data_IF_056553788730
#
_entry.id   IF_056553788730
#
_cell.length_a   1.000
_cell.length_b   1.000
_cell.length_c   1.000
_cell.angle_alpha   90.00
_cell.angle_beta   90.00
_cell.angle_gamma   90.00
#
_symmetry.space_group_name_H-M   'P 1'
#
loop_
_entity.id
_entity.type
_entity.pdbx_description
1 polymer ?
#
# COMPACT_ATOMS: atom_id res chain seq x y z
N UNK A 1 -29.27 20.17 -2.30
CA UNK A 1 -27.34 19.52 -2.39
C UNK A 1 -26.43 20.23 -2.51
N UNK A 2 -26.44 21.20 -3.75
CA UNK A 2 -25.11 22.29 -3.49
C UNK A 2 -24.49 22.88 -2.59
N UNK A 3 -25.71 23.47 -1.82
CA UNK A 3 -25.67 24.05 -0.87
C UNK A 3 -24.92 24.17 0.34
N UNK A 4 -25.50 22.64 0.98
CA UNK A 4 -24.80 21.95 2.31
C UNK A 4 -23.46 21.82 1.94
N UNK A 5 -23.26 21.43 1.26
CA UNK A 5 -21.53 20.64 0.49
C UNK A 5 -20.62 21.95 0.68
N UNK A 6 -21.33 23.15 -0.09
CA UNK A 6 -20.47 24.59 0.77
C UNK A 6 -20.54 24.94 1.92
N UNK A 7 -21.60 25.21 2.56
CA UNK A 7 -21.45 25.11 3.77
C UNK A 7 -20.50 24.64 4.77
N UNK A 8 -21.05 23.29 4.74
CA UNK A 8 -19.52 22.33 5.61
C UNK A 8 -18.34 22.82 4.93
N UNK A 9 -18.14 23.27 3.73
CA UNK A 9 -16.54 23.29 3.23
C UNK A 9 -16.49 24.26 3.80
N UNK A 10 -16.93 25.46 4.22
CA UNK A 10 -16.86 26.79 4.52
C UNK A 10 -16.73 26.70 6.21
N UNK A 11 -17.50 25.91 7.08
CA UNK A 11 -16.91 25.23 8.01
C UNK A 11 -15.52 24.51 8.61
N UNK A 12 -15.59 23.82 7.44
CA UNK A 12 -14.23 23.07 7.82
C UNK A 12 -13.36 24.46 7.70
N UNK A 13 -13.06 24.70 6.29
CA UNK A 13 -12.04 26.09 6.32
C UNK A 13 -11.83 26.89 7.11
N UNK A 14 -12.78 27.60 8.47
CA UNK A 14 -13.37 28.40 9.06
C UNK A 14 -12.31 27.79 10.12
N UNK A 15 -12.70 26.21 10.50
CA UNK A 15 -12.22 25.68 11.53
C UNK A 15 -10.83 24.78 11.65
N UNK A 16 -9.92 24.99 10.28
CA UNK A 16 -8.72 24.40 10.15
C UNK A 16 -8.14 25.45 9.39
N UNK A 17 -7.54 26.41 10.08
CA UNK A 17 -6.77 27.36 8.92
C UNK A 17 -5.40 26.80 8.89
N UNK A 18 -4.63 26.41 9.99
CA UNK A 18 -3.74 25.60 9.28
C UNK A 18 -3.55 24.82 7.68
N UNK A 19 -4.66 24.33 7.45
CA UNK A 19 -5.10 23.61 5.80
C UNK A 19 -4.87 24.53 5.29
N UNK A 20 -5.26 25.75 5.25
CA UNK A 20 -4.95 26.68 3.98
C UNK A 20 -3.59 26.45 2.95
N UNK A 21 -2.68 26.39 3.98
CA UNK A 21 -1.00 26.19 3.53
C UNK A 21 -1.22 24.89 1.87
N UNK A 22 -1.78 23.62 2.83
CA UNK A 22 -2.25 22.82 1.28
C UNK A 22 -3.35 23.15 0.87
N UNK A 23 -4.40 23.56 0.86
CA UNK A 23 -5.43 24.31 0.09
C UNK A 23 -4.68 25.41 -1.00
N UNK A 24 -3.74 25.92 -0.99
CA UNK A 24 -3.78 27.09 -1.81
C UNK A 24 -2.87 26.51 -2.79
N UNK A 25 -1.59 25.53 -2.42
CA UNK A 25 -0.74 24.79 -3.19
C UNK A 25 -0.90 23.16 -3.52
N UNK A 26 -1.75 22.95 -3.41
CA UNK A 26 -2.51 22.02 -4.04
C UNK A 26 -2.83 21.47 -4.99
N UNK A 27 -2.29 21.51 -6.32
CA UNK A 27 -2.48 21.16 -7.44
C UNK A 27 -3.95 20.66 -7.70
N UNK A 28 -4.58 20.97 -8.49
CA UNK A 28 -5.80 20.92 -8.70
C UNK A 28 -6.08 20.28 -10.43
N UNK A 29 -6.74 18.91 -10.36
CA UNK A 29 -6.88 17.95 -11.67
C UNK A 29 -7.71 19.22 -12.91
N UNK A 30 -7.09 19.87 -13.83
CA UNK A 30 -7.47 20.30 -14.90
C UNK A 30 -7.46 19.70 -16.16
N UNK A 31 -8.73 19.32 -16.72
CA UNK A 31 -8.44 18.34 -17.59
C UNK A 31 -8.57 18.93 -19.08
N UNK A 32 -8.92 20.52 -19.47
CA UNK A 32 -9.15 21.01 -20.26
C UNK A 32 -8.02 21.83 -20.74
N UNK A 33 -6.61 21.96 -20.52
CA UNK A 33 -5.50 22.66 -20.45
C UNK A 33 -4.33 21.24 -20.83
N UNK A 34 -3.11 22.54 -20.90
CA UNK A 34 -2.14 21.52 -20.75
C UNK A 34 -1.88 20.76 -20.11
N UNK A 35 -0.86 19.42 -19.80
CA UNK A 35 -0.85 18.45 -18.95
C UNK A 35 -0.16 18.64 -17.70
N UNK A 36 -1.12 18.72 -16.57
CA UNK A 36 -0.78 18.95 -15.29
C UNK A 36 -0.02 18.24 -14.29
N UNK A 37 1.24 18.39 -14.97
CA UNK A 37 2.04 17.41 -14.65
C UNK A 37 2.30 17.39 -12.96
N UNK A 38 2.49 18.21 -12.61
CA UNK A 38 2.75 18.19 -10.99
C UNK A 38 1.20 17.75 -9.89
N UNK A 39 0.18 17.83 -10.63
CA UNK A 39 -1.15 16.86 -10.15
C UNK A 39 -0.94 15.66 -10.58
N UNK A 40 -0.23 15.51 -11.11
CA UNK A 40 -0.15 13.80 -11.56
C UNK A 40 1.12 12.98 -10.45
N UNK A 41 2.40 14.31 -10.71
CA UNK A 41 3.48 13.19 -9.96
C UNK A 41 2.69 13.43 -8.29
N UNK A 42 2.15 13.91 -7.57
CA UNK A 42 1.61 14.08 -6.49
C UNK A 42 0.63 12.98 -5.99
N UNK A 43 -0.35 13.06 -6.98
CA UNK A 43 -1.50 11.85 -7.27
C UNK A 43 -0.67 10.61 -7.09
N UNK A 44 0.26 10.17 -7.98
CA UNK A 44 0.70 8.67 -7.95
C UNK A 44 1.35 8.96 -6.66
N UNK A 45 1.99 9.84 -5.96
CA UNK A 45 3.04 9.33 -4.71
C UNK A 45 1.71 9.04 -3.56
N UNK A 46 0.71 9.29 -3.80
CA UNK A 46 -0.24 9.29 -2.66
C UNK A 46 -0.42 7.98 -2.76
N UNK A 47 -0.74 7.31 -3.84
CA UNK A 47 -0.77 6.07 -3.96
C UNK A 47 0.44 4.97 -3.91
N UNK A 48 1.66 5.20 -4.10
CA UNK A 48 2.98 4.98 -3.49
C UNK A 48 2.79 5.20 -2.24
N UNK A 49 2.42 6.25 -1.80
CA UNK A 49 3.13 6.28 -0.06
C UNK A 49 1.50 5.27 1.16
N UNK A 50 0.64 5.26 0.73
CA UNK A 50 -0.63 4.59 0.53
C UNK A 50 0.28 2.94 0.39
N UNK A 51 0.94 2.41 -0.80
CA UNK A 51 1.06 0.96 -0.86
C UNK A 51 2.18 0.58 0.31
N UNK A 52 3.00 1.63 0.30
CA UNK A 52 4.19 1.12 1.40
C UNK A 52 3.41 1.22 2.61
N UNK A 53 2.81 2.19 3.11
CA UNK A 53 2.53 1.88 4.40
C UNK A 53 2.11 0.51 4.66
N UNK A 54 0.77 0.04 4.07
CA UNK A 54 0.05 -1.29 3.93
C UNK A 54 0.94 -2.02 4.01
N UNK A 55 1.91 -2.55 3.06
CA UNK A 55 3.29 -2.96 3.18
C UNK A 55 3.81 -3.43 4.04
N UNK A 56 3.94 -1.66 4.81
CA UNK A 56 5.29 -1.55 5.76
C UNK A 56 4.43 -2.68 6.90
N UNK A 57 3.24 -2.26 7.64
CA UNK A 57 2.18 -2.19 8.38
C UNK A 57 1.80 -3.96 8.58
N UNK A 58 2.06 -4.67 6.64
CA UNK A 58 2.28 -6.23 7.21
C UNK A 58 3.61 -6.55 7.77
N UNK A 59 4.54 -6.16 6.93
CA UNK A 59 6.16 -6.48 7.73
C UNK A 59 6.28 -6.45 9.05
N UNK A 60 6.03 -5.51 9.84
CA UNK A 60 5.62 -4.98 11.12
C UNK A 60 5.16 -5.96 11.88
N UNK A 61 4.19 -6.41 11.30
CA UNK A 61 3.44 -7.67 12.04
C UNK A 61 4.23 -9.33 11.80
N UNK A 62 4.86 -9.23 10.65
CA UNK A 62 5.25 -10.28 10.63
C UNK A 62 6.65 -10.28 11.68
N UNK A 63 7.06 -9.33 11.49
CA UNK A 63 8.40 -9.19 11.92
C UNK A 63 8.46 -9.35 14.37
N UNK A 64 7.55 -8.39 14.18
CA UNK A 64 6.67 -8.82 15.88
C UNK A 64 6.57 -10.90 15.95
N UNK A 65 5.51 -11.37 15.02
CA UNK A 65 5.32 -12.59 14.84
C UNK A 65 6.35 -13.67 15.51
N UNK A 66 7.55 -13.41 14.45
CA UNK A 66 8.84 -13.99 14.31
C UNK A 66 9.39 -13.85 15.49
N UNK A 67 9.72 -12.71 16.12
CA UNK A 67 10.35 -11.89 17.41
C UNK A 67 9.43 -13.07 18.64
N UNK A 68 8.06 -13.05 18.76
CA UNK A 68 7.46 -13.60 19.58
C UNK A 68 7.74 -15.00 19.70
N UNK A 69 7.77 -15.98 18.35
CA UNK A 69 8.05 -17.20 17.80
C UNK A 69 9.03 -17.91 18.66
N UNK A 70 10.45 -16.92 18.54
CA UNK A 70 12.01 -17.25 19.23
C UNK A 70 11.61 -16.96 20.54
N UNK A 71 10.46 -15.80 20.80
CA UNK A 71 10.64 -16.06 22.96
C UNK A 71 10.28 -17.05 23.34
N UNK A 72 9.49 -17.85 22.66
CA UNK A 72 8.27 -19.09 22.70
C UNK A 72 9.24 -19.93 23.23
N UNK A 73 9.98 -20.26 21.93
CA UNK A 73 10.77 -21.38 21.57
C UNK A 73 12.19 -21.54 22.76
N UNK A 74 12.80 -20.31 22.94
CA UNK A 74 13.52 -20.08 23.73
C UNK A 74 12.87 -20.31 25.24
N UNK A 75 12.08 -20.32 25.41
CA UNK A 75 11.08 -20.63 26.93
C UNK A 75 11.40 -22.17 27.10
N UNK A 76 10.44 -22.57 25.94
CA UNK A 76 10.58 -24.46 25.95
C UNK A 76 11.80 -24.84 25.81
N UNK A 77 12.94 -24.51 25.07
CA UNK A 77 14.18 -25.07 25.26
C UNK A 77 14.90 -25.06 27.02
N UNK A 78 14.32 -23.75 27.47
CA UNK A 78 15.13 -23.52 28.72
C UNK A 78 14.73 -24.69 29.67
N UNK A 79 13.38 -25.15 29.26
CA UNK A 79 12.64 -26.04 30.27
C UNK A 79 13.36 -27.46 30.16
N UNK A 80 13.87 -27.79 29.25
CA UNK A 80 14.65 -29.08 28.83
C UNK A 80 16.01 -28.83 28.94
N UNK A 81 16.53 -28.20 29.72
CA UNK A 81 17.94 -28.21 30.44
C UNK A 81 18.94 -28.50 29.84
N UNK A 82 20.19 -29.29 30.00
CA UNK A 82 21.32 -29.30 29.31
C UNK A 82 21.94 -29.57 27.39
N UNK A 83 19.98 -29.73 26.77
CA UNK A 83 20.16 -29.97 25.70
C UNK A 83 19.13 -28.90 24.60
N UNK A 84 19.25 -27.85 25.67
CA UNK A 84 17.97 -26.83 24.96
C UNK A 84 18.96 -25.97 23.54
N UNK A 85 18.57 -25.78 22.92
CA UNK A 85 18.89 -24.60 21.79
C UNK A 85 19.53 -23.37 22.07
N UNK A 86 20.71 -22.99 21.65
CA UNK A 86 20.74 -21.76 21.76
C UNK A 86 19.74 -20.62 21.06
N UNK A 87 19.96 -19.27 20.97
CA UNK A 87 19.02 -18.47 20.66
C UNK A 87 19.60 -18.63 19.08
N UNK A 88 20.56 -18.43 19.21
CA UNK A 88 21.55 -18.73 17.69
C UNK A 88 21.30 -20.05 16.54
N UNK A 89 21.08 -20.82 17.42
CA UNK A 89 20.96 -22.26 16.85
C UNK A 89 19.15 -21.86 16.46
N UNK A 90 18.29 -21.40 17.42
CA UNK A 90 16.63 -21.25 16.89
C UNK A 90 16.54 -20.10 15.70
N UNK A 91 17.59 -18.99 15.62
CA UNK A 91 17.64 -18.11 14.75
C UNK A 91 17.76 -18.62 13.22
N UNK A 92 18.87 -19.42 13.62
CA UNK A 92 19.44 -20.01 12.29
C UNK A 92 18.63 -21.08 11.71
N UNK A 93 17.19 -22.12 12.23
CA UNK A 93 15.84 -22.88 11.61
C UNK A 93 14.63 -21.82 11.22
N UNK A 94 15.10 -20.60 11.27
CA UNK A 94 13.54 -19.36 11.30
C UNK A 94 14.28 -19.21 9.90
N UNK A 95 13.17 -19.93 9.02
CA UNK A 95 13.03 -19.46 7.19
C UNK A 95 12.03 -18.18 7.63
N UNK A 96 12.86 -17.26 7.10
CA UNK A 96 11.68 -16.33 7.13
C UNK A 96 10.73 -16.22 5.51
N UNK A 97 9.18 -16.10 5.71
CA UNK A 97 8.63 -15.63 4.86
C UNK A 97 9.21 -14.41 3.99
N UNK A 98 9.50 -14.60 2.33
CA UNK A 98 10.05 -13.23 1.65
C UNK A 98 8.11 -13.28 1.15
N UNK A 99 8.37 -11.79 1.12
CA UNK A 99 6.99 -10.85 0.88
C UNK A 99 7.27 -9.73 0.09
N UNK A 100 7.63 -9.62 -1.33
CA UNK A 100 8.19 -8.40 -2.26
C UNK A 100 6.46 -8.46 -2.91
N UNK A 101 6.69 -6.29 -2.32
CA UNK A 101 5.52 -5.53 -2.44
C UNK A 101 4.97 -5.42 -4.23
N UNK A 102 6.29 -5.78 -5.03
CA UNK A 102 6.39 -6.45 -6.62
C UNK A 102 5.38 -7.24 -7.12
N UNK A 103 5.20 -8.26 -6.34
CA UNK A 103 4.46 -9.87 -6.67
C UNK A 103 3.19 -9.19 -7.09
N UNK A 104 2.58 -8.20 -5.65
CA UNK A 104 0.81 -7.86 -6.20
C UNK A 104 0.54 -6.90 -7.06
N UNK A 105 1.64 -5.97 -7.54
CA UNK A 105 1.67 -4.97 -8.82
C UNK A 105 1.09 -5.87 -9.61
N UNK A 106 1.92 -6.94 -10.64
CA UNK A 106 1.30 -7.41 -11.49
C UNK A 106 0.34 -8.13 -11.88
N UNK A 107 -0.40 -8.95 -10.87
CA UNK A 107 -2.03 -9.44 -11.13
C UNK A 107 -3.10 -8.25 -10.79
N UNK A 108 -2.53 -7.44 -9.71
CA UNK A 108 -3.77 -6.11 -9.32
C UNK A 108 -3.88 -5.37 -10.78
N UNK A 109 -2.68 -4.94 -11.70
CA UNK A 109 -2.91 -3.64 -12.44
C UNK A 109 -2.26 -4.22 -14.01
N UNK A 110 -1.12 -4.83 -13.69
CA UNK A 110 -0.94 -5.19 -15.12
C UNK A 110 -2.13 -6.55 -15.92
N UNK A 111 -2.09 -7.50 -15.04
CA UNK A 111 -3.37 -8.28 -15.65
C UNK A 111 -4.39 -8.07 -15.57
N UNK A 112 -5.10 -6.68 -15.46
CA UNK A 112 -6.41 -6.40 -16.15
C UNK A 112 -5.97 -5.78 -17.19
N UNK A 113 -5.22 -5.04 -17.64
CA UNK A 113 -4.78 -4.21 -18.64
C UNK A 113 -4.59 -4.95 -19.58
N UNK A 114 -3.70 -6.31 -19.87
CA UNK A 114 -3.42 -7.35 -20.31
C UNK A 114 -4.82 -7.95 -21.21
N UNK A 115 -5.65 -8.43 -19.80
CA UNK A 115 -7.17 -8.60 -20.50
C UNK A 115 -7.97 -7.77 -21.38
N UNK A 116 -8.00 -6.39 -20.84
CA UNK A 116 -8.93 -5.58 -21.78
C UNK A 116 -8.48 -5.36 -23.52
N UNK A 117 -6.63 -5.60 -23.39
CA UNK A 117 -6.13 -5.66 -24.36
C UNK A 117 -6.58 -6.93 -25.57
N UNK A 118 -6.32 -8.00 -24.42
CA UNK A 118 -7.03 -9.60 -25.67
C UNK A 118 -8.10 -9.54 -25.57
N UNK A 119 -9.10 -8.83 -25.25
CA UNK A 119 -10.45 -8.84 -25.05
C UNK A 119 -10.62 -8.40 -26.10
N UNK A 120 -10.43 -6.74 -26.47
CA UNK A 120 -10.40 -6.29 -27.61
C UNK A 120 -9.97 -6.41 -28.66
N UNK A 121 -8.85 -7.48 -28.93
CA UNK A 121 -8.46 -7.97 -29.77
C UNK A 121 -9.48 -9.23 -30.53
N UNK A 122 -9.71 -9.97 -29.40
CA UNK A 122 -10.96 -10.84 -29.20
C UNK A 122 -12.10 -10.48 -30.37
N UNK A 123 -12.80 -9.44 -29.57
CA UNK A 123 -13.88 -9.18 -29.89
C UNK A 123 -13.98 -8.32 -31.23
N UNK A 124 -12.74 -7.95 -31.91
CA UNK A 124 -12.67 -7.37 -33.26
C UNK A 124 -12.38 -8.47 -33.90
N UNK A 125 -12.05 -9.33 -34.11
CA UNK A 125 -11.82 -10.46 -34.65
C UNK A 125 -12.88 -11.47 -35.14
N UNK A 126 -13.90 -11.41 -34.15
CA UNK A 126 -15.19 -11.93 -34.56
C UNK A 126 -16.16 -11.01 -34.93
N UNK A 127 -15.91 -9.63 -35.02
CA UNK A 127 -16.66 -8.76 -36.08
C UNK A 127 -17.73 -7.82 -35.52
N UNK A 128 -17.32 -8.22 -33.84
CA UNK A 128 -17.93 -7.07 -32.84
C UNK A 128 -17.89 -5.75 -32.49
N UNK A 129 -17.22 -5.02 -32.81
CA UNK A 129 -16.01 -4.05 -33.20
C UNK A 129 -15.72 -3.73 -34.45
#
# INVERSE_FOLDING_TARGET
MLDFTHVMIDMMRVNTPFLNVFWYNSPTPNFQGSLNIGFWLIFILIFVGLAMQDSGARMSRQSRFLREGVEDQLILEKAKGAEGLTREQIESRIVVPHHTIFLQFFPLYILPVIIIVLGYFFFSLLGFM
#
